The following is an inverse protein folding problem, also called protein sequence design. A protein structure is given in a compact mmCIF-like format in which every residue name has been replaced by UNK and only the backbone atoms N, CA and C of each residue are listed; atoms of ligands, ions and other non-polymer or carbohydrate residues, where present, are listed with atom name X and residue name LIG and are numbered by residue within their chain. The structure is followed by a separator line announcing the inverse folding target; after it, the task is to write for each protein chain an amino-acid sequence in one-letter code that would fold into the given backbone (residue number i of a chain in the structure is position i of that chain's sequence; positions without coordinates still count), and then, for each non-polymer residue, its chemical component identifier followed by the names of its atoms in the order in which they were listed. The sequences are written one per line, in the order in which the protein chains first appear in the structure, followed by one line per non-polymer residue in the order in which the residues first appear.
data_IF_829655885167
#
_entry.id   IF_829655885167
#
_cell.length_a   1.000
_cell.length_b   1.000
_cell.length_c   1.000
_cell.angle_alpha   90.00
_cell.angle_beta   90.00
_cell.angle_gamma   90.00
#
_symmetry.space_group_name_H-M   'P 1'
#
loop_
_entity.id
_entity.type
_entity.pdbx_description
1 polymer ?
#
# COMPACT_ATOMS: atom_id res chain seq x y z
N UNK A 1 -26.66 -35.61 45.17
CA UNK A 1 -26.55 -35.43 43.72
C UNK A 1 -26.52 -33.69 43.34
N UNK A 2 -26.08 -32.96 43.93
CA UNK A 2 -26.29 -31.61 43.78
C UNK A 2 -24.82 -30.33 43.47
N UNK A 3 -23.72 -31.06 42.98
CA UNK A 3 -22.77 -30.57 42.93
C UNK A 3 -21.97 -30.81 41.35
N UNK A 4 -23.25 -31.45 39.84
CA UNK A 4 -22.43 -32.18 39.38
C UNK A 4 -22.86 -30.62 38.18
N UNK A 5 -23.89 -30.11 38.93
CA UNK A 5 -24.51 -28.98 37.58
C UNK A 5 -23.37 -27.72 37.88
N UNK A 6 -22.73 -27.59 38.80
CA UNK A 6 -21.45 -26.33 39.05
C UNK A 6 -20.45 -26.21 38.13
N UNK A 7 -19.78 -27.45 37.59
CA UNK A 7 -18.72 -27.55 37.11
C UNK A 7 -18.84 -27.51 35.65
N UNK A 8 -19.65 -27.42 35.27
CA UNK A 8 -20.01 -27.04 33.62
C UNK A 8 -20.57 -25.73 33.18
N UNK A 9 -20.54 -24.92 33.67
CA UNK A 9 -20.64 -23.28 33.85
C UNK A 9 -19.31 -22.72 34.07
N UNK A 10 -17.85 -23.50 34.29
CA UNK A 10 -16.99 -22.64 34.49
C UNK A 10 -15.83 -22.86 33.31
N UNK A 11 -16.53 -23.12 31.98
CA UNK A 11 -15.58 -23.79 31.23
C UNK A 11 -16.17 -22.68 29.70
N UNK A 12 -16.72 -21.44 29.99
CA UNK A 12 -16.89 -20.89 28.58
C UNK A 12 -16.26 -19.64 28.85
N UNK A 13 -15.29 -19.40 29.92
CA UNK A 13 -14.81 -18.01 29.84
C UNK A 13 -12.99 -18.20 29.68
N UNK A 14 -12.68 -18.92 28.80
CA UNK A 14 -11.21 -19.75 28.51
C UNK A 14 -10.65 -19.71 26.60
N UNK A 15 -11.81 -19.05 25.94
CA UNK A 15 -11.56 -19.10 24.69
C UNK A 15 -11.74 -17.43 23.72
N UNK A 16 -11.18 -16.57 24.68
CA UNK A 16 -10.61 -15.41 24.69
C UNK A 16 -9.16 -14.76 24.79
N UNK A 17 -8.76 -15.95 24.84
CA UNK A 17 -6.89 -15.39 24.57
C UNK A 17 -6.53 -15.96 22.89
N UNK A 18 -6.38 -14.86 22.36
CA UNK A 18 -4.92 -15.08 21.65
C UNK A 18 -5.17 -14.41 19.82
N UNK A 19 -5.89 -14.24 19.52
CA UNK A 19 -5.72 -13.56 18.31
C UNK A 19 -5.06 -12.11 18.63
N UNK A 20 -4.05 -11.79 18.55
CA UNK A 20 -3.38 -10.49 18.15
C UNK A 20 -3.78 -9.78 17.32
N UNK A 21 -5.14 -9.60 16.62
CA UNK A 21 -5.16 -9.25 14.90
C UNK A 21 -4.66 -7.75 15.14
N UNK A 22 -3.84 -7.81 14.05
CA UNK A 22 -3.22 -6.34 14.03
C UNK A 22 -4.26 -5.23 13.18
N UNK A 23 -4.27 -4.42 14.05
CA UNK A 23 -5.38 -3.33 13.55
C UNK A 23 -4.96 -3.31 11.87
N UNK A 24 -6.15 -3.07 11.37
CA UNK A 24 -6.34 -2.51 9.94
C UNK A 24 -5.21 -1.60 9.28
N UNK A 25 -5.05 -0.49 10.09
CA UNK A 25 -4.02 0.52 10.24
C UNK A 25 -2.40 -0.35 10.20
N UNK A 26 -2.34 -1.31 11.11
CA UNK A 26 -1.21 -1.73 11.20
C UNK A 26 -0.28 -2.56 10.14
N UNK A 27 -1.59 -3.13 9.16
CA UNK A 27 -1.56 -4.42 8.08
C UNK A 27 -1.37 -3.10 7.20
N UNK A 28 -1.97 -2.38 7.18
CA UNK A 28 -1.44 -0.93 5.82
C UNK A 28 -0.14 -0.61 5.89
N UNK A 29 0.57 -0.22 7.29
CA UNK A 29 1.73 0.09 7.89
C UNK A 29 2.82 -0.78 7.29
N UNK A 30 2.52 -2.45 7.54
CA UNK A 30 3.90 -3.19 6.96
C UNK A 30 3.52 -3.61 5.71
N UNK A 31 2.29 -3.31 4.81
CA UNK A 31 2.11 -3.76 3.46
C UNK A 31 3.22 -2.58 2.60
N UNK A 32 3.01 -1.25 2.79
CA UNK A 32 3.56 0.09 2.71
C UNK A 32 4.48 -0.03 1.91
N UNK A 33 5.89 -0.48 2.40
CA UNK A 33 7.00 -0.49 2.16
C UNK A 33 7.24 -1.44 0.82
N UNK A 34 6.92 -2.67 1.00
CA UNK A 34 6.61 -3.62 -0.05
C UNK A 34 5.67 -3.23 -1.46
N UNK A 35 4.14 -2.15 -1.07
CA UNK A 35 4.08 -1.75 -2.40
C UNK A 35 4.46 -0.73 -3.12
N UNK A 36 5.27 0.33 -2.13
CA UNK A 36 6.27 0.94 -2.99
C UNK A 36 7.13 0.79 -3.53
N UNK A 37 8.09 -0.47 -3.19
CA UNK A 37 9.03 -1.45 -3.61
C UNK A 37 8.65 -1.94 -4.70
N UNK A 38 7.30 -2.55 -4.68
CA UNK A 38 7.03 -3.42 -6.33
C UNK A 38 6.39 -2.20 -7.25
N UNK A 39 6.20 -1.17 -6.66
CA UNK A 39 5.45 0.02 -7.91
C UNK A 39 6.64 0.75 -8.29
N UNK A 40 7.38 1.05 -7.73
CA UNK A 40 8.65 1.67 -7.85
C UNK A 40 9.58 0.84 -8.93
N UNK A 41 9.78 -0.31 -8.47
CA UNK A 41 10.37 -1.27 -9.50
C UNK A 41 10.34 -1.61 -10.72
N UNK A 42 8.52 -1.41 -10.87
CA UNK A 42 7.58 -1.73 -12.33
C UNK A 42 7.82 -0.43 -13.34
N UNK A 43 7.36 0.68 -12.14
CA UNK A 43 7.41 1.82 -13.22
C UNK A 43 8.90 1.91 -13.87
N UNK A 44 10.31 1.98 -12.87
CA UNK A 44 11.50 2.31 -13.49
C UNK A 44 11.39 0.85 -14.87
N UNK A 45 11.40 -0.55 -14.06
CA UNK A 45 11.75 -1.32 -14.82
C UNK A 45 10.43 -1.03 -16.40
N UNK A 46 9.18 -0.29 -16.45
CA UNK A 46 8.50 0.01 -17.55
C UNK A 46 8.83 0.96 -18.11
N UNK A 47 9.63 2.01 -17.44
CA UNK A 47 9.83 3.27 -18.27
C UNK A 47 11.00 3.27 -18.41
N UNK A 48 12.09 2.21 -18.47
CA UNK A 48 13.44 2.26 -18.49
C UNK A 48 13.50 2.64 -19.94
N UNK A 49 12.74 2.56 -20.83
CA UNK A 49 12.90 2.15 -22.25
C UNK A 49 12.69 3.77 -23.21
N UNK A 50 11.61 4.63 -22.64
CA UNK A 50 11.57 5.63 -22.57
C UNK A 50 12.41 6.52 -21.95
N UNK A 51 12.99 6.32 -20.65
CA UNK A 51 14.15 7.18 -20.28
C UNK A 51 15.16 7.12 -21.03
N UNK A 52 15.68 6.23 -21.78
CA UNK A 52 16.88 5.47 -22.70
C UNK A 52 16.72 6.29 -23.82
N UNK A 53 15.37 6.48 -24.51
CA UNK A 53 15.36 7.75 -25.68
C UNK A 53 15.67 9.55 -25.08
N UNK A 54 15.68 9.14 -24.03
CA UNK A 54 15.31 10.51 -23.40
C UNK A 54 17.26 11.28 -23.73
N UNK A 55 17.65 12.15 -24.33
CA UNK A 55 18.95 12.32 -24.68
C UNK A 55 20.20 12.93 -23.36
N UNK A 56 21.05 12.23 -23.18
CA UNK A 56 21.44 11.97 -21.33
C UNK A 56 21.78 13.69 -21.14
N UNK A 57 21.67 14.51 -21.51
CA UNK A 57 21.97 16.46 -20.94
C UNK A 57 20.71 16.46 -20.69
N UNK A 58 19.48 15.78 -21.02
CA UNK A 58 18.13 16.40 -19.67
C UNK A 58 17.72 15.30 -19.19
N UNK A 59 18.31 13.96 -19.02
CA UNK A 59 18.05 13.27 -18.28
C UNK A 59 18.21 13.60 -16.78
N UNK A 60 18.89 14.31 -16.61
CA UNK A 60 18.65 15.33 -14.66
C UNK A 60 17.76 16.63 -14.80
N UNK A 61 17.34 16.73 -15.89
CA UNK A 61 15.63 17.41 -15.95
C UNK A 61 14.45 16.13 -15.33
N UNK A 62 14.63 15.27 -15.32
CA UNK A 62 13.39 14.03 -15.05
C UNK A 62 13.40 14.40 -13.71
N UNK A 63 11.92 14.26 -13.11
CA UNK A 63 11.86 14.01 -11.61
C UNK A 63 12.55 13.13 -10.88
N UNK A 64 13.31 13.59 -9.72
CA UNK A 64 13.95 12.86 -8.82
C UNK A 64 13.36 11.10 -8.27
N UNK A 65 12.05 11.06 -8.52
CA UNK A 65 11.58 9.89 -7.99
C UNK A 65 11.44 9.16 -9.56
N UNK A 66 12.20 9.41 -10.65
CA UNK A 66 12.15 8.71 -12.06
C UNK A 66 13.81 8.11 -11.99
N UNK A 67 14.62 8.84 -11.39
CA UNK A 67 16.32 8.81 -11.72
C UNK A 67 16.37 7.34 -10.75
N UNK A 68 15.68 7.21 -10.14
CA UNK A 68 16.51 5.81 -8.88
C UNK A 68 14.88 5.15 -8.62
N UNK A 69 15.12 4.00 -7.80
CA UNK A 69 14.17 3.47 -7.10
C UNK A 69 14.28 3.31 -6.17
N UNK A 70 15.62 3.92 -5.51
CA UNK A 70 15.49 4.78 -3.79
C UNK A 70 14.60 5.65 -3.92
N UNK A 71 15.31 6.68 -4.58
CA UNK A 71 14.44 8.07 -4.95
C UNK A 71 12.76 8.02 -4.90
N UNK A 72 12.54 7.01 -6.22
CA UNK A 72 10.87 6.71 -5.96
C UNK A 72 10.37 6.10 -4.66
N UNK A 73 11.16 5.35 -4.20
CA UNK A 73 10.52 4.58 -2.93
C UNK A 73 10.47 5.88 -1.93
N UNK A 74 11.57 6.91 -1.38
CA UNK A 74 11.61 7.64 -0.94
C UNK A 74 10.37 8.48 -1.02
N UNK A 75 10.00 9.12 -2.67
CA UNK A 75 8.87 10.44 -2.75
C UNK A 75 7.38 9.39 -2.48
N UNK A 76 7.27 8.19 -2.88
CA UNK A 76 5.90 7.90 -2.10
C UNK A 76 6.20 7.31 -0.96
N UNK A 77 7.06 7.48 -0.03
CA UNK A 77 7.04 7.08 1.44
C UNK A 77 6.54 8.31 2.32
N UNK A 78 7.39 9.24 1.41
CA UNK A 78 6.97 10.61 2.23
C UNK A 78 5.26 11.24 1.78
N UNK A 79 5.04 10.97 0.55
CA UNK A 79 3.61 10.90 0.16
C UNK A 79 2.74 9.89 1.31
N UNK A 80 2.54 9.10 1.76
CA UNK A 80 2.00 8.06 2.28
C UNK A 80 2.45 8.37 3.91
N UNK A 81 3.33 8.60 4.56
CA UNK A 81 3.51 9.25 5.82
C UNK A 81 3.00 10.50 6.01
N UNK A 82 2.68 11.58 5.32
CA UNK A 82 1.78 12.20 4.97
C UNK A 82 0.36 12.66 5.17
N UNK A 83 0.01 11.48 3.98
CA UNK A 83 -1.21 11.25 4.21
C UNK A 83 -2.22 10.54 5.24
N UNK A 84 -1.36 9.47 5.65
CA UNK A 84 -1.30 8.76 7.08
C UNK A 84 -1.82 9.88 8.22
N UNK A 85 -0.97 10.84 8.56
CA UNK A 85 -1.14 11.82 9.15
C UNK A 85 -2.38 12.90 9.21
N UNK A 86 -2.51 13.48 7.89
CA UNK A 86 -3.74 13.90 7.51
C UNK A 86 -5.15 13.27 8.30
N UNK A 87 -5.15 11.80 7.38
CA UNK A 87 -6.22 10.62 8.12
C UNK A 87 -6.24 10.79 9.59
N UNK A 88 -5.26 10.89 10.47
CA UNK A 88 -5.29 10.63 11.65
C UNK A 88 -5.76 11.89 11.91
N UNK A 89 -5.48 13.21 11.65
CA UNK A 89 -6.37 14.56 11.90
C UNK A 89 -7.61 14.49 11.61
N UNK A 90 -8.26 13.91 10.47
CA UNK A 90 -9.71 14.05 9.86
C UNK A 90 -10.03 13.02 10.70
N UNK A 91 -9.38 11.61 11.92
CA UNK A 91 -10.17 10.51 12.10
C UNK A 91 -10.78 10.01 11.44
N UNK A 92 -10.30 9.71 10.20
CA UNK A 92 -10.76 8.78 8.89
C UNK A 92 -10.12 7.61 9.31
N UNK A 93 -10.58 6.50 9.72
CA UNK A 93 -10.52 5.08 9.78
C UNK A 93 -9.65 4.14 8.50
N UNK A 94 -8.79 3.58 8.82
CA UNK A 94 -8.70 2.09 8.01
C UNK A 94 -9.47 1.08 7.64
N UNK A 95 -10.64 0.76 6.60
CA UNK A 95 -11.12 -0.21 7.16
C UNK A 95 -10.59 -1.72 6.52
N UNK A 96 -10.52 -2.77 7.07
CA UNK A 96 -10.06 -3.75 6.63
C UNK A 96 -10.18 -4.24 4.74
N UNK A 97 -11.50 -3.59 4.18
CA UNK A 97 -11.76 -3.87 2.96
C UNK A 97 -10.64 -2.99 2.51
N UNK A 98 -10.22 -1.87 2.87
CA UNK A 98 -8.86 -0.74 2.49
C UNK A 98 -7.42 -1.64 2.17
N UNK A 99 -7.50 -2.40 3.34
CA UNK A 99 -6.50 -3.40 3.82
C UNK A 99 -6.27 -4.40 2.61
N UNK A 100 -7.51 -5.33 1.95
CA UNK A 100 -7.15 -6.47 1.30
C UNK A 100 -7.27 -5.81 0.23
N UNK A 101 -7.73 -4.54 -0.82
CA UNK A 101 -7.41 -3.78 -1.72
C UNK A 101 -6.19 -3.62 -1.70
N UNK A 102 -5.31 -3.31 -0.82
CA UNK A 102 -4.27 -3.02 -0.80
C UNK A 102 -3.48 -4.05 -0.87
N UNK A 103 -3.48 -5.37 -0.22
CA UNK A 103 -2.96 -6.71 -0.24
C UNK A 103 -2.86 -6.94 -1.78
N UNK A 104 -4.24 -7.04 -2.62
CA UNK A 104 -4.15 -7.41 -3.88
C UNK A 104 -3.56 -6.30 -4.54
N UNK A 105 -3.27 -5.39 -4.32
CA UNK A 105 -3.07 -4.22 -5.26
C UNK A 105 -0.94 -4.60 -5.42
N UNK A 106 -0.45 -5.17 -4.15
CA UNK A 106 0.71 -5.34 -3.94
C UNK A 106 0.80 -6.64 -4.91
N UNK A 107 0.45 -7.65 -4.60
CA UNK A 107 0.07 -9.10 -5.34
C UNK A 107 -0.15 -8.66 -7.09
N UNK A 108 -1.21 -8.42 -7.97
CA UNK A 108 -1.05 -7.82 -9.04
C UNK A 108 -0.12 -6.91 -9.03
N UNK A 109 0.43 -5.77 -8.36
CA UNK A 109 1.90 -5.12 -9.13
C UNK A 109 2.56 -6.15 -9.54
N UNK A 110 3.32 -6.97 -8.53
CA UNK A 110 4.52 -7.64 -8.59
C UNK A 110 4.09 -8.52 -9.70
N UNK A 111 2.90 -8.97 -10.66
CA UNK A 111 2.66 -9.71 -11.58
C UNK A 111 2.21 -9.04 -13.00
N UNK A 112 2.27 -7.71 -12.46
CA UNK A 112 2.10 -6.86 -13.57
C UNK A 112 3.11 -6.69 -14.63
N UNK A 113 2.41 -6.78 -15.93
CA UNK A 113 3.28 -6.44 -17.41
C UNK A 113 3.59 -5.47 -17.31
N UNK A 114 4.55 -4.71 -18.30
CA UNK A 114 4.20 -3.09 -18.72
C UNK A 114 2.95 -2.47 -19.72
N UNK A 115 2.42 -3.00 -19.54
CA UNK A 115 1.14 -2.89 -20.71
C UNK A 115 -0.12 -1.50 -19.54
N UNK A 116 0.25 -1.40 -18.40
CA UNK A 116 -0.33 -0.51 -17.47
C UNK A 116 -0.34 0.58 -17.30
N UNK A 117 1.95 0.19 -17.35
CA UNK A 117 2.53 1.27 -17.26
C UNK A 117 2.72 2.08 -18.66
N UNK A 118 2.76 1.78 -19.89
CA UNK A 118 3.02 2.57 -20.53
C UNK A 118 1.47 3.52 -21.22
N UNK A 119 0.58 3.14 -21.02
CA UNK A 119 -0.36 3.63 -21.60
C UNK A 119 -0.93 5.06 -20.41
N UNK A 120 -0.24 5.20 -19.33
CA UNK A 120 -0.86 5.57 -18.08
C UNK A 120 -0.71 7.33 -18.32
N UNK A 121 -1.61 7.85 -19.08
CA UNK A 121 -1.43 9.31 -18.34
C UNK A 121 -2.89 9.92 -18.16
N UNK A 122 -3.30 9.25 -17.38
CA UNK A 122 -4.21 9.22 -16.29
C UNK A 122 -4.19 8.28 -14.89
N UNK A 123 -5.07 9.07 -14.17
CA UNK A 123 -4.97 9.16 -12.31
C UNK A 123 -5.24 7.24 -12.38
N UNK A 124 -5.40 6.45 -12.64
CA UNK A 124 -5.28 5.07 -12.05
C UNK A 124 -4.70 4.17 -13.35
N UNK A 125 -3.61 3.24 -12.81
CA UNK A 125 -2.44 2.40 -13.63
C UNK A 125 -3.60 1.50 -13.65
N UNK A 126 -4.98 1.06 -13.63
CA UNK A 126 -5.47 -0.20 -14.48
C UNK A 126 -5.44 -1.28 -13.36
N UNK A 127 -4.35 -1.40 -12.59
CA UNK A 127 -3.98 -2.65 -12.09
C UNK A 127 -5.17 -3.07 -10.96
N UNK A 128 -5.79 -3.91 -10.61
CA UNK A 128 -6.57 -4.77 -10.08
C UNK A 128 -6.65 -4.38 -8.64
N UNK A 129 -6.96 -3.69 -7.38
CA UNK A 129 -6.51 -3.56 -5.86
C UNK A 129 -5.97 -2.04 -5.93
N UNK A 130 -5.42 -1.15 -7.11
CA UNK A 130 -4.89 -0.38 -6.80
C UNK A 130 -5.74 1.01 -6.78
N UNK A 131 -6.91 0.63 -6.69
CA UNK A 131 -8.33 1.77 -7.39
C UNK A 131 -8.19 2.64 -6.25
N UNK A 132 -7.81 2.18 -4.59
CA UNK A 132 -7.60 3.25 -3.76
C UNK A 132 -6.82 3.62 -2.87
N UNK A 133 -5.09 3.51 -3.71
CA UNK A 133 -3.89 3.82 -3.88
C UNK A 133 -3.64 5.09 -3.19
N UNK A 134 -4.63 6.00 -3.83
CA UNK A 134 -4.84 7.38 -3.92
C UNK A 134 -5.58 7.97 -2.75
N UNK A 135 -6.31 7.15 -2.11
CA UNK A 135 -6.95 7.49 -0.83
C UNK A 135 -6.19 7.32 0.20
N UNK A 136 -5.00 6.40 0.50
CA UNK A 136 -4.46 5.50 1.29
C UNK A 136 -2.64 6.44 1.32
N UNK A 137 -2.24 6.84 0.11
CA UNK A 137 -0.71 7.01 -0.42
C UNK A 137 -1.04 8.51 -0.77
N UNK A 138 -2.00 9.00 -0.92
CA UNK A 138 -1.78 10.22 -1.01
C UNK A 138 -2.33 11.58 -0.45
N UNK A 139 -0.90 12.44 0.26
CA UNK A 139 -1.97 13.29 0.59
C UNK A 139 -3.04 14.33 -0.30
N UNK A 140 -4.12 14.71 0.56
CA UNK A 140 -5.00 15.67 -0.05
C UNK A 140 -4.16 17.09 -0.24
N UNK A 141 -4.14 17.29 -1.33
CA UNK A 141 -3.92 18.85 -1.23
C UNK A 141 -4.57 20.26 -0.71
N UNK A 142 -4.12 20.72 -0.32
CA UNK A 142 -5.00 21.84 0.85
C UNK A 142 -6.21 22.68 0.28
#
# INVERSE_FOLDING_TARGET
MKYIKIIMLLSIAGLALGNCSKSPEQKVMELAPRLQLALCSKMLECGKDEIEKIPPQYRSSLPPFMQSQEACVSYFKESFDKAREQRKERKEEVTPEMVQSFETCVIELEKASCEPFKNGRGKRLGIPGCENLTKIGQPESP
#
